data_IF_411411763107
#
_entry.id   IF_411411763107
#
_cell.length_a   1.000
_cell.length_b   1.000
_cell.length_c   1.000
_cell.angle_alpha   90.00
_cell.angle_beta   90.00
_cell.angle_gamma   90.00
#
_symmetry.space_group_name_H-M   'P 1'
#
loop_
_entity.id
_entity.type
_entity.pdbx_description
1 polymer ?
#
# COMPACT_ATOMS: atom_id res chain seq x y z
N UNK A 1 -13.32 -10.33 -16.31
CA UNK A 1 -12.40 -10.25 -15.37
C UNK A 1 -11.42 -11.12 -16.62
N UNK A 2 -9.92 -10.70 -16.29
CA UNK A 2 -8.88 -11.07 -17.44
C UNK A 2 -8.53 -12.45 -16.98
N UNK A 3 -7.81 -13.12 -17.49
CA UNK A 3 -6.98 -14.68 -17.13
C UNK A 3 -5.54 -14.25 -16.80
N UNK A 4 -4.82 -14.52 -15.82
CA UNK A 4 -3.54 -14.60 -15.55
C UNK A 4 -3.03 -15.10 -16.05
N UNK A 5 -2.83 -16.18 -17.01
CA UNK A 5 -2.01 -17.15 -16.89
C UNK A 5 -0.13 -17.13 -17.56
N UNK A 6 -0.39 -16.10 -18.84
CA UNK A 6 1.05 -15.12 -18.91
C UNK A 6 1.25 -14.98 -17.85
N UNK A 7 0.83 -13.97 -16.83
CA UNK A 7 1.69 -13.57 -15.81
C UNK A 7 2.32 -14.27 -14.48
N UNK A 8 1.14 -15.33 -14.34
CA UNK A 8 2.01 -16.59 -13.82
C UNK A 8 3.30 -17.27 -14.30
N UNK A 9 2.98 -17.32 -15.55
CA UNK A 9 4.71 -17.86 -16.34
C UNK A 9 5.95 -17.12 -16.88
N UNK A 10 5.46 -15.55 -16.01
CA UNK A 10 6.09 -14.93 -16.14
C UNK A 10 7.10 -14.52 -15.29
N UNK A 11 5.92 -14.79 -14.04
CA UNK A 11 6.39 -14.89 -12.64
C UNK A 11 7.47 -15.88 -11.85
N UNK A 12 6.84 -16.69 -12.54
CA UNK A 12 7.75 -18.39 -12.35
C UNK A 12 9.09 -18.21 -13.46
N UNK A 13 9.29 -17.08 -14.07
CA UNK A 13 10.67 -17.01 -14.88
C UNK A 13 10.49 -17.81 -16.34
N UNK A 14 9.58 -18.69 -16.67
CA UNK A 14 9.76 -19.44 -17.04
C UNK A 14 8.93 -19.31 -18.96
N UNK A 15 9.71 -19.67 -19.72
CA UNK A 15 10.03 -19.61 -21.59
C UNK A 15 8.19 -20.40 -21.91
N UNK A 16 7.46 -19.75 -22.79
CA UNK A 16 6.47 -20.52 -22.92
C UNK A 16 6.35 -21.88 -23.40
N UNK A 17 7.76 -22.15 -24.07
CA UNK A 17 7.59 -23.26 -25.16
C UNK A 17 8.11 -24.91 -24.00
N UNK A 18 8.93 -24.08 -22.62
CA UNK A 18 8.72 -25.34 -21.69
C UNK A 18 7.59 -25.40 -21.19
N UNK A 19 6.57 -24.21 -20.75
CA UNK A 19 5.89 -24.83 -20.05
C UNK A 19 5.01 -25.74 -20.98
N UNK A 20 4.84 -25.22 -22.35
CA UNK A 20 3.74 -26.20 -23.17
C UNK A 20 4.10 -27.55 -22.94
N UNK A 21 6.06 -27.62 -23.07
CA UNK A 21 6.52 -29.21 -22.59
C UNK A 21 5.75 -29.64 -21.08
N UNK A 22 5.68 -28.81 -20.38
CA UNK A 22 5.54 -29.41 -18.78
C UNK A 22 4.03 -29.81 -18.63
N UNK A 23 3.32 -28.79 -19.37
CA UNK A 23 1.15 -29.02 -19.21
C UNK A 23 1.13 -29.85 -20.41
N UNK A 24 1.62 -31.04 -21.51
CA UNK A 24 1.57 -31.71 -21.91
C UNK A 24 0.96 -30.93 -23.51
N UNK A 25 0.84 -29.76 -23.33
CA UNK A 25 0.44 -29.54 -24.93
C UNK A 25 1.52 -28.57 -25.73
N UNK A 26 0.62 -28.37 -26.70
CA UNK A 26 1.81 -27.34 -27.86
C UNK A 26 1.82 -26.23 -27.83
N UNK A 27 2.73 -25.88 -27.95
CA UNK A 27 2.83 -23.91 -27.81
C UNK A 27 1.81 -23.11 -28.12
N UNK A 28 1.18 -23.01 -29.41
CA UNK A 28 0.48 -22.93 -30.19
C UNK A 28 -1.08 -22.50 -28.84
N UNK A 29 -1.04 -23.54 -28.42
CA UNK A 29 -2.24 -24.08 -27.55
C UNK A 29 -2.53 -23.21 -26.43
N UNK A 30 -0.84 -23.28 -25.99
CA UNK A 30 -0.59 -22.29 -24.07
C UNK A 30 -0.98 -21.20 -25.01
N UNK A 31 -0.22 -20.72 -26.20
CA UNK A 31 -0.26 -19.32 -26.41
C UNK A 31 -2.27 -18.58 -26.65
N UNK A 32 -2.45 -19.42 -27.54
CA UNK A 32 -4.12 -19.34 -27.44
C UNK A 32 -4.89 -19.30 -26.12
N UNK A 33 -4.27 -19.68 -24.86
CA UNK A 33 -5.35 -19.57 -23.95
C UNK A 33 -4.70 -18.41 -22.86
N UNK A 34 -3.32 -17.96 -23.25
CA UNK A 34 -2.66 -16.74 -22.52
C UNK A 34 -2.91 -15.46 -23.28
N UNK A 35 -3.68 -15.66 -24.48
CA UNK A 35 -4.17 -14.46 -25.11
C UNK A 35 -5.31 -14.29 -25.23
N UNK A 36 -6.48 -15.33 -24.29
CA UNK A 36 -7.51 -15.78 -24.19
C UNK A 36 -8.29 -15.88 -25.55
N UNK A 37 -7.84 -16.16 -26.63
CA UNK A 37 -8.22 -16.31 -28.03
C UNK A 37 -8.98 -17.62 -27.86
N UNK A 38 -8.81 -18.73 -27.34
CA UNK A 38 -8.81 -19.93 -26.88
C UNK A 38 -9.05 -20.31 -25.07
N UNK A 39 -10.35 -20.87 -24.49
CA UNK A 39 -10.76 -21.35 -23.31
C UNK A 39 -9.90 -21.85 -23.25
N UNK A 40 -9.04 -22.29 -21.49
CA UNK A 40 -8.69 -23.53 -20.86
C UNK A 40 -9.67 -24.19 -20.21
N UNK A 41 -9.00 -25.81 -21.00
CA UNK A 41 -10.07 -26.54 -19.76
C UNK A 41 -9.79 -26.27 -18.44
N UNK A 42 -10.85 -27.01 -17.21
CA UNK A 42 -10.50 -26.65 -15.70
C UNK A 42 -9.27 -27.68 -15.64
N UNK A 43 -9.21 -28.29 -16.02
CA UNK A 43 -8.07 -29.49 -15.90
C UNK A 43 -6.40 -28.83 -16.12
N UNK A 44 -6.52 -27.71 -17.37
CA UNK A 44 -5.40 -27.59 -17.73
C UNK A 44 -5.21 -25.96 -16.77
N UNK A 45 -6.20 -25.30 -16.05
CA UNK A 45 -5.92 -24.63 -15.05
C UNK A 45 -5.53 -24.75 -13.88
N UNK A 46 -6.23 -26.35 -13.41
CA UNK A 46 -5.73 -26.89 -12.04
C UNK A 46 -3.89 -27.32 -12.14
N UNK A 47 -3.58 -27.77 -13.02
CA UNK A 47 -1.95 -27.90 -13.61
C UNK A 47 -1.31 -26.77 -13.65
N UNK A 48 -1.65 -25.84 -14.17
CA UNK A 48 -0.81 -24.37 -14.84
C UNK A 48 -1.24 -23.66 -12.57
N UNK A 49 -2.24 -23.76 -11.96
CA UNK A 49 -2.33 -23.40 -10.77
C UNK A 49 -1.15 -24.17 -10.03
N UNK A 50 -0.97 -25.83 -10.03
CA UNK A 50 0.66 -26.49 -9.40
C UNK A 50 1.41 -26.29 -9.98
N UNK A 51 1.84 -26.18 -10.71
CA UNK A 51 2.89 -25.64 -12.04
C UNK A 51 3.37 -24.38 -11.75
N UNK A 52 3.04 -23.49 -11.57
CA UNK A 52 3.56 -21.94 -11.26
C UNK A 52 3.30 -21.57 -9.85
N UNK A 53 2.99 -22.74 -9.08
CA UNK A 53 3.09 -22.29 -7.56
C UNK A 53 1.99 -21.32 -7.14
N UNK A 54 0.71 -21.42 -7.89
CA UNK A 54 0.07 -20.10 -7.40
C UNK A 54 -1.74 -20.41 -7.64
N UNK A 55 -2.72 -19.93 -6.76
CA UNK A 55 -4.03 -20.22 -6.69
C UNK A 55 -5.27 -20.36 -8.30
N UNK A 56 -5.96 -21.48 -8.39
CA UNK A 56 -6.95 -20.93 -9.49
C UNK A 56 -7.38 -20.12 -9.61
N UNK A 57 -7.72 -19.21 -8.31
CA UNK A 57 -8.74 -18.02 -8.03
C UNK A 57 -8.03 -17.57 -8.27
N UNK A 58 -6.08 -16.98 -8.49
CA UNK A 58 -5.45 -15.85 -9.22
C UNK A 58 -5.14 -16.09 -10.45
N UNK A 59 -5.55 -17.60 -11.06
CA UNK A 59 -5.18 -17.64 -12.61
C UNK A 59 -6.46 -17.14 -13.01
N UNK A 60 -7.64 -17.21 -12.25
CA UNK A 60 -8.75 -16.87 -13.03
C UNK A 60 -9.35 -15.29 -12.81
N UNK A 61 -8.14 -14.77 -12.23
CA UNK A 61 -8.81 -13.06 -11.90
C UNK A 61 -9.65 -12.84 -9.93
N UNK A 62 -9.96 -13.76 -9.35
CA UNK A 62 -10.75 -14.16 -8.43
C UNK A 62 -9.68 -13.63 -7.46
N UNK A 63 -8.30 -13.37 -7.16
CA UNK A 63 -7.77 -12.93 -6.60
C UNK A 63 -8.16 -11.59 -5.64
N UNK A 64 -8.69 -11.77 -4.99
CA UNK A 64 -9.18 -10.46 -3.99
C UNK A 64 -8.88 -10.71 -2.55
N UNK A 65 -7.66 -11.52 -2.66
CA UNK A 65 -7.07 -11.64 -1.23
C UNK A 65 -6.23 -10.08 -0.80
N UNK A 66 -6.86 -9.06 -0.14
CA UNK A 66 -7.00 -7.95 0.47
C UNK A 66 -6.54 -8.42 1.73
N UNK A 67 -4.78 -8.54 1.75
CA UNK A 67 -4.57 -8.40 3.02
C UNK A 67 -4.99 -7.52 3.58
N UNK A 68 -5.11 -8.40 5.48
CA UNK A 68 -6.55 -7.81 5.96
C UNK A 68 -5.69 -6.33 6.45
N UNK A 69 -6.88 -4.56 6.19
CA UNK A 69 -6.64 -3.50 6.37
C UNK A 69 -5.13 -3.20 7.83
N UNK A 70 -4.32 -2.67 7.16
CA UNK A 70 -3.38 -2.28 8.25
C UNK A 70 -2.17 -3.38 8.65
N UNK A 71 -2.25 -4.35 8.14
CA UNK A 71 -1.13 -5.49 8.40
C UNK A 71 0.11 -5.45 7.60
N UNK A 72 1.04 -5.47 7.29
CA UNK A 72 2.08 -5.68 6.88
C UNK A 72 1.65 -7.31 5.66
N UNK A 73 1.96 -6.40 4.18
CA UNK A 73 1.86 -8.08 3.48
C UNK A 73 3.14 -8.75 3.85
N UNK A 74 3.11 -10.10 4.13
CA UNK A 74 4.10 -10.83 4.20
C UNK A 74 4.54 -11.36 2.74
N UNK A 75 6.01 -11.04 2.63
CA UNK A 75 7.29 -11.13 1.40
C UNK A 75 6.72 -12.09 -0.17
N UNK A 76 6.35 -13.06 0.57
CA UNK A 76 5.64 -14.38 0.05
C UNK A 76 4.56 -13.76 -0.71
N UNK A 77 3.65 -12.93 -0.21
CA UNK A 77 2.21 -12.48 -0.72
C UNK A 77 2.31 -11.57 -2.25
N UNK A 78 3.76 -10.34 -2.04
CA UNK A 78 3.41 -9.62 -3.04
C UNK A 78 3.43 -10.04 -4.63
N UNK A 79 4.06 -10.80 -4.41
CA UNK A 79 4.08 -11.63 -5.96
C UNK A 79 2.55 -11.62 -6.35
N UNK A 80 0.92 -11.78 -5.59
CA UNK A 80 0.03 -11.62 -5.89
C UNK A 80 -0.18 -10.37 -5.91
N UNK A 81 0.15 -9.43 -5.91
CA UNK A 81 0.19 -7.81 -5.71
C UNK A 81 0.47 -7.22 -7.39
N UNK A 82 0.94 -8.17 -8.37
CA UNK A 82 1.40 -7.60 -9.75
C UNK A 82 0.46 -6.70 -10.07
N UNK A 83 0.93 -5.22 -10.71
CA UNK A 83 0.42 -4.41 -11.40
C UNK A 83 -0.42 -3.99 -10.16
N UNK A 84 -0.47 -4.15 -9.13
CA UNK A 84 -1.61 -3.05 -7.67
C UNK A 84 -0.65 -2.47 -6.98
N UNK A 85 -1.16 -1.36 -6.60
CA UNK A 85 -0.28 -0.56 -5.57
C UNK A 85 -0.26 -1.27 -4.15
N UNK A 86 0.80 -0.69 -3.26
CA UNK A 86 1.19 -1.34 -2.58
C UNK A 86 1.62 0.01 -1.42
N UNK A 87 1.62 0.64 -0.03
CA UNK A 87 2.03 1.64 0.63
C UNK A 87 2.81 1.35 1.43
N UNK A 88 3.82 2.05 1.39
CA UNK A 88 5.20 2.14 2.50
C UNK A 88 4.77 3.18 3.36
N UNK A 89 5.47 3.43 4.54
CA UNK A 89 5.71 4.57 5.34
C UNK A 89 6.65 4.86 4.83
N UNK A 90 7.44 5.00 4.24
CA UNK A 90 9.02 5.59 3.81
C UNK A 90 8.43 5.83 2.48
N UNK A 91 8.09 5.51 1.38
CA UNK A 91 7.77 5.62 0.22
C UNK A 91 7.04 6.08 -0.51
N UNK A 92 5.56 5.64 0.55
CA UNK A 92 4.49 6.01 0.06
C UNK A 92 4.01 4.94 -1.01
N UNK A 93 3.11 5.62 -1.76
CA UNK A 93 2.71 4.20 -3.24
C UNK A 93 3.44 3.91 -4.07
N UNK A 94 3.45 2.79 -4.23
CA UNK A 94 4.83 1.78 -5.05
C UNK A 94 3.84 1.09 -5.58
N UNK A 95 4.11 0.78 -6.62
CA UNK A 95 3.33 -0.37 -8.05
C UNK A 95 4.05 -1.64 -7.65
N UNK A 96 3.82 -2.80 -7.61
CA UNK A 96 4.29 -4.19 -7.73
C UNK A 96 4.45 -4.33 -8.64
N UNK A 97 5.80 -4.69 -9.12
CA UNK A 97 6.52 -5.26 -10.13
C UNK A 97 6.88 -7.23 -9.94
N UNK A 98 6.26 -7.91 -9.21
CA UNK A 98 6.27 -9.22 -9.50
C UNK A 98 7.19 -10.53 -9.89
N UNK A 99 7.42 -9.67 -11.43
CA UNK A 99 8.02 -10.56 -12.76
C UNK A 99 9.44 -9.92 -12.50
N UNK A 100 10.18 -9.03 -12.14
CA UNK A 100 11.40 -8.52 -11.34
C UNK A 100 11.52 -8.28 -10.10
N UNK A 101 10.41 -8.73 -9.88
CA UNK A 101 10.53 -8.94 -7.94
C UNK A 101 11.02 -7.86 -7.28
N UNK A 102 10.35 -6.11 -7.53
CA UNK A 102 10.63 -4.92 -8.06
C UNK A 102 9.45 -4.03 -7.51
N UNK A 103 9.75 -3.10 -6.02
CA UNK A 103 8.95 -2.03 -6.33
C UNK A 103 8.83 -0.67 -7.16
N UNK A 104 8.20 -0.43 -7.96
CA UNK A 104 8.44 0.71 -9.00
C UNK A 104 7.91 1.96 -7.71
N UNK A 105 8.71 3.43 -7.95
CA UNK A 105 7.86 4.36 -7.20
C UNK A 105 7.54 5.33 -8.32
N UNK A 106 6.49 6.41 -7.85
CA UNK A 106 5.68 7.42 -8.94
C UNK A 106 6.85 8.19 -9.99
N UNK A 107 8.41 7.77 -9.83
CA UNK A 107 9.56 8.73 -10.13
C UNK A 107 10.33 7.63 -10.99
N UNK A 108 9.71 6.07 -10.88
CA UNK A 108 10.28 5.19 -11.28
C UNK A 108 11.59 4.59 -10.90
N UNK A 109 11.81 5.12 -9.88
CA UNK A 109 12.83 4.62 -9.04
C UNK A 109 12.31 2.91 -9.20
N UNK A 110 13.31 1.85 -8.36
CA UNK A 110 13.29 0.40 -8.47
C UNK A 110 13.79 -0.29 -7.13
N UNK A 111 12.87 -0.63 -6.24
CA UNK A 111 13.59 -1.27 -5.05
C UNK A 111 12.77 -2.50 -4.87
N UNK A 112 14.13 -3.33 -4.91
CA UNK A 112 14.42 -4.51 -4.84
C UNK A 112 13.10 -5.27 -3.62
N UNK A 113 12.10 -6.17 -3.45
CA UNK A 113 11.20 -6.98 -2.54
C UNK A 113 12.10 -6.83 -1.23
N UNK A 114 12.98 -7.20 -1.01
CA UNK A 114 13.86 -7.93 -0.06
C UNK A 114 14.49 -6.22 0.59
N UNK A 115 14.25 -4.91 0.33
CA UNK A 115 14.67 -3.55 0.52
C UNK A 115 13.10 -2.81 1.24
N UNK A 116 12.10 -3.55 1.46
CA UNK A 116 11.33 -2.98 1.62
C UNK A 116 10.19 -3.41 2.75
N UNK A 117 10.52 -2.76 3.71
CA UNK A 117 10.18 -3.42 5.00
C UNK A 117 8.72 -2.71 4.88
N UNK A 118 7.76 -3.03 5.82
CA UNK A 118 6.26 -3.18 5.94
C UNK A 118 5.51 -2.71 5.32
N UNK A 119 5.42 -3.13 3.87
CA UNK A 119 4.00 -2.89 2.93
C UNK A 119 2.76 -3.19 2.93
N UNK A 120 1.65 -2.49 2.84
CA UNK A 120 0.36 -2.54 3.16
C UNK A 120 -0.34 -2.68 1.74
N UNK A 121 -1.24 -3.51 1.96
CA UNK A 121 -2.01 -3.62 0.98
C UNK A 121 -3.40 -2.44 0.33
N UNK A 122 -3.07 -1.36 1.65
CA UNK A 122 -4.00 0.35 1.06
C UNK A 122 -3.21 0.76 2.42
N UNK A 123 -3.25 2.16 2.32
CA UNK A 123 -2.94 2.83 3.15
C UNK A 123 -3.77 2.56 4.26
N UNK A 124 -2.51 2.65 5.59
CA UNK A 124 -3.39 2.74 6.94
C UNK A 124 -4.49 3.71 7.41
N UNK A 125 -5.65 3.35 7.58
CA UNK A 125 -7.02 4.33 7.34
C UNK A 125 -6.62 4.71 8.94
N UNK A 126 -6.33 5.89 8.88
CA UNK A 126 -5.95 7.13 9.74
C UNK A 126 -6.50 6.74 11.34
N UNK A 127 -7.19 5.42 11.47
CA UNK A 127 -7.50 5.49 12.68
C UNK A 127 -7.34 5.15 13.84
N UNK A 128 -5.82 4.62 13.88
CA UNK A 128 -4.25 4.41 14.54
C UNK A 128 -4.03 5.44 14.86
N UNK A 129 -3.94 6.65 14.43
CA UNK A 129 -3.70 7.84 15.28
C UNK A 129 -4.90 8.13 16.35
N UNK A 130 -5.72 7.34 16.95
CA UNK A 130 -6.55 7.34 17.86
C UNK A 130 -5.78 7.02 19.47
N UNK A 131 -4.89 6.72 19.53
CA UNK A 131 -3.79 6.77 20.48
C UNK A 131 -3.67 7.46 21.51
N UNK A 132 -4.88 7.54 22.15
CA UNK A 132 -5.01 8.17 23.94
C UNK A 132 -4.11 9.66 23.82
N UNK A 133 -4.76 10.49 22.75
CA UNK A 133 -4.50 11.99 23.41
C UNK A 133 -4.88 12.16 24.69
N UNK A 134 -3.52 12.65 25.93
CA UNK A 134 -4.25 13.01 26.97
C UNK A 134 -5.11 14.02 27.24
N UNK A 135 -5.35 14.75 28.40
CA UNK A 135 -5.60 16.12 28.20
C UNK A 135 -5.06 16.71 27.50
N UNK A 136 -5.94 17.72 26.84
CA UNK A 136 -5.31 19.15 25.91
C UNK A 136 -4.76 20.21 26.36
N UNK A 137 -3.74 20.52 26.07
CA UNK A 137 -2.62 21.09 27.01
C UNK A 137 -4.01 22.71 27.16
N UNK A 138 -3.66 23.32 28.43
CA UNK A 138 -4.82 24.82 28.00
C UNK A 138 -4.13 25.69 27.63
N UNK A 139 -4.75 26.57 26.97
CA UNK A 139 -4.25 27.77 25.66
C UNK A 139 -2.67 29.03 26.50
N UNK A 140 -2.82 28.74 27.54
CA UNK A 140 -1.41 29.66 28.78
C UNK A 140 -0.49 28.65 28.16
N UNK A 141 -0.44 26.91 27.94
CA UNK A 141 0.59 26.34 28.17
C UNK A 141 1.56 26.58 26.79
N UNK A 142 0.78 26.87 26.17
CA UNK A 142 0.95 26.78 24.37
C UNK A 142 2.64 27.50 24.04
N UNK A 143 2.87 28.74 24.79
CA UNK A 143 4.02 29.09 24.25
C UNK A 143 5.23 28.71 25.29
N UNK A 144 4.72 27.96 26.17
CA UNK A 144 6.21 27.02 27.13
C UNK A 144 6.77 26.10 26.22
N UNK A 145 5.98 25.22 25.32
CA UNK A 145 6.29 24.35 24.36
C UNK A 145 6.85 24.64 23.32
N UNK A 146 7.90 24.34 22.73
CA UNK A 146 8.88 24.87 21.71
C UNK A 146 8.23 23.82 20.33
N UNK A 147 7.64 22.96 20.85
CA UNK A 147 6.82 21.91 19.70
C UNK A 147 5.91 20.92 20.12
N UNK A 148 4.95 21.22 19.74
CA UNK A 148 3.17 20.59 19.85
C UNK A 148 3.14 19.62 18.85
N UNK A 149 2.40 18.69 19.46
CA UNK A 149 0.95 17.93 18.51
C UNK A 149 -0.08 18.49 18.21
N UNK A 150 -0.13 18.77 17.04
CA UNK A 150 -1.42 19.40 16.82
C UNK A 150 -2.63 18.34 16.39
N UNK A 151 -3.99 18.62 16.90
CA UNK A 151 -4.99 17.78 16.29
C UNK A 151 -6.26 18.40 15.63
N UNK A 152 -6.51 19.45 14.51
CA UNK A 152 -7.49 20.24 14.09
C UNK A 152 -8.91 19.32 14.54
N UNK A 153 -9.62 20.38 14.82
CA UNK A 153 -10.88 19.89 14.76
C UNK A 153 -11.76 20.62 13.57
N UNK A 154 -12.12 19.58 13.09
CA UNK A 154 -13.02 19.62 11.85
C UNK A 154 -13.43 18.30 11.56
N UNK A 155 -14.80 18.13 10.65
CA UNK A 155 -15.77 16.74 10.26
C UNK A 155 -14.81 15.76 9.09
N UNK A 156 -14.70 17.09 8.30
CA UNK A 156 -14.06 16.15 6.91
C UNK A 156 -12.74 15.67 7.49
N UNK A 157 -12.17 14.51 7.20
CA UNK A 157 -11.41 13.43 7.93
C UNK A 157 -10.14 13.30 6.98
N UNK A 158 -10.03 13.90 5.64
CA UNK A 158 -8.58 14.33 5.00
C UNK A 158 -8.04 15.26 5.46
N UNK A 159 -8.50 16.72 5.63
CA UNK A 159 -8.18 17.29 6.24
C UNK A 159 -7.53 17.51 7.50
N UNK A 160 -8.87 16.40 8.62
CA UNK A 160 -7.88 16.17 9.68
C UNK A 160 -6.39 15.76 9.46
N UNK A 161 -6.24 14.53 9.07
CA UNK A 161 -4.96 14.07 8.79
C UNK A 161 -3.69 14.63 8.02
N UNK A 162 -4.30 15.43 6.66
CA UNK A 162 -3.23 16.42 5.97
C UNK A 162 -2.92 17.16 6.82
N UNK A 163 -3.12 17.98 8.31
CA UNK A 163 -3.35 18.64 9.11
C UNK A 163 -2.84 18.52 10.18
N UNK A 164 -3.20 17.49 10.63
CA UNK A 164 -2.21 16.70 12.44
C UNK A 164 -1.22 16.99 11.99
N UNK A 165 0.18 16.88 13.22
CA UNK A 165 1.41 16.32 13.34
C UNK A 165 1.73 17.47 14.34
N UNK A 166 3.40 17.24 13.48
CA UNK A 166 4.11 18.26 14.74
C UNK A 166 4.05 19.75 14.03
N UNK A 167 3.87 20.28 15.72
CA UNK A 167 4.08 22.33 14.65
C UNK A 167 5.03 22.62 15.85
N UNK A 168 5.52 23.91 15.35
CA UNK A 168 6.93 24.98 16.33
C UNK A 168 5.77 26.08 16.61
N UNK A 169 6.29 26.03 17.68
CA UNK A 169 5.65 27.36 18.50
C UNK A 169 6.08 28.82 18.16
N UNK A 170 5.11 29.86 17.36
CA UNK A 170 5.57 30.69 17.33
C UNK A 170 4.77 32.22 18.42
N UNK A 171 4.94 32.93 18.41
CA UNK A 171 4.85 34.28 18.84
C UNK A 171 2.78 34.46 18.93
N UNK A 172 2.25 34.28 17.81
CA UNK A 172 0.86 34.00 17.75
C UNK A 172 0.19 32.72 17.12
N UNK A 173 1.22 31.64 16.53
CA UNK A 173 0.51 30.78 16.24
C UNK A 173 1.37 29.37 16.10
N UNK A 174 1.14 28.57 15.62
CA UNK A 174 2.01 27.33 16.07
C UNK A 174 1.84 26.76 13.95
N UNK A 175 3.48 26.09 13.09
CA UNK A 175 3.56 26.16 12.28
C UNK A 175 4.55 24.78 12.16
N UNK A 176 4.17 23.94 11.17
CA UNK A 176 4.75 22.89 10.58
C UNK A 176 5.92 23.12 9.17
N UNK A 177 6.35 22.15 9.10
CA UNK A 177 7.61 22.10 8.20
C UNK A 177 6.76 22.66 6.56
N UNK A 178 5.33 22.44 6.71
CA UNK A 178 5.32 22.21 4.86
C UNK A 178 4.27 23.42 5.17
N UNK A 179 4.19 24.38 6.63
CA UNK A 179 4.03 26.02 6.43
C UNK A 179 2.49 26.43 6.81
N UNK A 180 1.77 25.14 7.16
CA UNK A 180 0.21 25.18 7.47
C UNK A 180 0.82 25.97 8.93
N UNK A 181 -0.35 26.38 9.25
CA UNK A 181 -0.42 27.31 10.31
C UNK A 181 -1.80 27.53 10.92
N UNK A 182 -1.64 27.42 12.34
CA UNK A 182 -2.83 27.30 13.36
C UNK A 182 -2.93 28.45 14.80
N UNK A 183 -3.42 29.51 14.43
CA UNK A 183 -3.66 30.74 14.57
C UNK A 183 -4.05 30.29 16.38
N UNK A 184 -3.57 31.25 17.70
CA UNK A 184 -3.83 30.96 18.73
C UNK A 184 -5.72 31.04 19.23
N UNK A 185 -5.59 32.15 18.22
CA UNK A 185 -7.09 33.14 18.90
C UNK A 185 -8.24 31.73 18.39
N UNK A 186 -7.59 30.78 17.37
CA UNK A 186 -8.77 29.75 16.87
C UNK A 186 -8.48 28.30 17.97
N UNK A 187 -7.92 28.18 18.58
CA UNK A 187 -7.52 27.34 19.74
C UNK A 187 -8.84 27.08 20.50
N UNK A 188 -9.36 25.14 20.85
CA UNK A 188 -10.33 24.93 21.14
C UNK A 188 -11.03 24.84 20.63
N UNK A 189 -11.26 25.84 19.09
CA UNK A 189 -12.57 26.10 18.16
C UNK A 189 -12.16 25.04 16.30
N UNK A 190 -10.74 25.44 16.49
CA UNK A 190 -10.54 24.75 15.04
C UNK A 190 -9.28 23.91 15.15
N UNK A 191 -8.37 23.73 16.35
CA UNK A 191 -7.61 22.62 16.53
C UNK A 191 -7.65 22.33 18.33
N UNK A 192 -6.70 21.31 18.67
CA UNK A 192 -6.29 21.24 20.25
C UNK A 192 -5.10 21.02 19.80
N UNK A 193 -4.10 21.06 21.33
CA UNK A 193 -2.87 20.56 21.07
C UNK A 193 -2.57 19.91 22.66
N UNK A 194 -1.34 18.71 22.01
CA UNK A 194 -1.16 17.94 23.65
C UNK A 194 0.52 18.10 23.29
N UNK A 195 0.54 17.32 24.22
CA UNK A 195 2.71 16.90 24.48
C UNK A 195 2.68 16.21 23.24
N UNK A 196 4.08 15.99 22.56
CA UNK A 196 4.54 15.28 22.06
C UNK A 196 5.19 13.91 22.70
N UNK A 197 4.28 12.99 22.42
CA UNK A 197 5.48 11.67 23.00
C UNK A 197 6.96 12.00 22.30
N UNK A 198 7.55 11.02 23.55
CA UNK A 198 9.01 11.51 23.21
C UNK A 198 9.38 9.87 22.44
#
# INVERSE_FOLDING_TARGET
>A
MSKRYKEARLMHKAKLTEMAVRLGVSQPTLSAWESERKAAPVEAVIKMAELYGVTTDYLLGRDDHTAAPGEPIPEQCLKLFHEKPVWSPVYGWLLVNAITEELVTSDGERIPFSGAAELLAMMPQSSEFSYTLGTPLPLSRLAECSVLWVEPISTDEYLRNELRGLYHTRRRYVENDAGNRFLFDAYGVKWLAFKPKG
#
